data_IF_992260846468
#
_entry.id   IF_992260846468
#
_cell.length_a   1.000
_cell.length_b   1.000
_cell.length_c   1.000
_cell.angle_alpha   90.00
_cell.angle_beta   90.00
_cell.angle_gamma   90.00
#
_symmetry.space_group_name_H-M   'P 1'
#
loop_
_entity.id
_entity.type
_entity.pdbx_description
1 polymer ?
#
# COMPACT_ATOMS: atom_id res chain seq x y z
N UNK A 1 45.52 -9.09 -4.90
CA UNK A 1 44.94 -10.14 -5.28
C UNK A 1 43.92 -10.50 -4.19
N UNK A 2 44.63 -10.39 -2.80
CA UNK A 2 44.02 -11.04 -1.43
C UNK A 2 42.91 -10.31 -1.25
N UNK A 3 42.54 -8.63 -1.19
CA UNK A 3 42.03 -7.87 -0.57
C UNK A 3 40.77 -8.35 -2.17
N UNK A 4 40.76 -8.31 -3.09
CA UNK A 4 39.67 -8.39 -4.07
C UNK A 4 38.87 -9.85 -3.86
N UNK A 5 39.76 -11.17 -3.42
CA UNK A 5 38.79 -12.59 -3.18
C UNK A 5 38.05 -11.99 -1.77
N UNK A 6 38.46 -11.45 -0.55
CA UNK A 6 37.76 -10.85 0.46
C UNK A 6 36.51 -10.17 -0.26
N UNK A 7 37.10 -9.19 -1.12
CA UNK A 7 35.39 -8.59 -1.17
C UNK A 7 35.02 -9.44 -2.18
N UNK A 8 35.18 -10.18 -2.86
CA UNK A 8 34.18 -11.12 -3.95
C UNK A 8 33.43 -11.51 -2.64
N UNK A 9 33.88 -12.35 -1.73
CA UNK A 9 33.71 -13.42 -1.02
C UNK A 9 32.00 -12.48 0.51
N UNK A 10 32.48 -11.30 0.34
CA UNK A 10 31.52 -10.47 1.13
C UNK A 10 30.61 -9.60 0.52
N UNK A 11 30.00 -9.97 -1.11
CA UNK A 11 29.25 -9.66 -1.78
C UNK A 11 27.69 -10.16 -1.13
N UNK A 12 26.66 -10.08 -0.68
CA UNK A 12 25.56 -10.46 0.19
C UNK A 12 24.80 -11.17 -0.91
N UNK A 13 24.88 -10.74 -2.56
CA UNK A 13 24.27 -10.93 -3.18
C UNK A 13 25.14 -12.08 -4.77
N UNK A 14 24.26 -12.89 -4.87
CA UNK A 14 25.15 -13.93 -5.62
C UNK A 14 24.40 -14.76 -6.28
N UNK A 15 24.41 -15.03 -8.08
CA UNK A 15 23.85 -15.75 -8.55
C UNK A 15 24.95 -17.03 -9.23
N UNK A 16 24.92 -18.25 -8.83
CA UNK A 16 25.01 -19.90 -8.68
C UNK A 16 26.74 -19.10 -7.96
N UNK A 17 26.65 -18.66 -7.02
CA UNK A 17 27.51 -18.53 -5.83
C UNK A 17 28.81 -17.54 -6.67
N UNK A 18 28.36 -16.89 -7.89
CA UNK A 18 29.00 -15.71 -8.46
C UNK A 18 28.70 -14.36 -7.60
N UNK A 19 29.60 -13.57 -8.06
CA UNK A 19 28.75 -12.12 -7.75
C UNK A 19 28.30 -11.42 -8.73
N UNK A 20 27.19 -11.02 -9.01
CA UNK A 20 26.47 -10.28 -9.90
C UNK A 20 26.86 -9.42 -11.19
N UNK A 21 27.26 -9.26 -11.67
CA UNK A 21 27.93 -8.57 -12.89
C UNK A 21 27.46 -8.27 -13.93
N UNK A 22 27.31 -7.57 -14.63
CA UNK A 22 26.89 -6.77 -15.65
C UNK A 22 26.91 -7.63 -16.98
N UNK A 23 25.85 -7.60 -17.39
CA UNK A 23 25.10 -8.60 -18.50
C UNK A 23 25.08 -10.39 -18.41
N UNK A 24 25.36 -10.76 -16.76
CA UNK A 24 24.68 -11.68 -16.38
C UNK A 24 23.05 -12.01 -16.70
N UNK A 25 22.49 -13.21 -17.07
CA UNK A 25 21.45 -13.22 -16.83
C UNK A 25 20.49 -13.38 -15.92
N UNK A 26 19.31 -12.70 -15.62
CA UNK A 26 18.46 -12.79 -14.62
C UNK A 26 17.97 -14.01 -14.70
N UNK A 27 18.48 -14.58 -13.48
CA UNK A 27 17.36 -15.87 -13.34
C UNK A 27 16.03 -15.91 -13.09
N UNK A 28 14.76 -16.80 -13.59
CA UNK A 28 13.75 -16.73 -13.31
C UNK A 28 13.08 -15.97 -14.38
N UNK A 29 11.69 -15.85 -14.48
CA UNK A 29 10.64 -15.42 -15.45
C UNK A 29 11.30 -13.72 -15.54
N UNK A 30 11.34 -13.39 -16.66
CA UNK A 30 11.46 -12.18 -16.27
C UNK A 30 10.56 -10.83 -17.04
N UNK A 31 9.39 -11.60 -16.37
CA UNK A 31 8.31 -10.86 -17.01
C UNK A 31 8.02 -9.95 -16.32
N UNK A 32 7.92 -8.39 -17.45
CA UNK A 32 8.09 -6.91 -16.98
C UNK A 32 6.65 -6.66 -17.24
N UNK A 33 5.64 -5.60 -16.81
CA UNK A 33 4.29 -5.13 -17.48
C UNK A 33 4.65 -3.50 -17.58
N UNK A 34 5.12 -2.86 -18.74
CA UNK A 34 4.70 -1.75 -19.12
C UNK A 34 3.30 -1.31 -18.66
N UNK A 35 2.66 -0.71 -17.89
CA UNK A 35 1.54 0.15 -18.14
C UNK A 35 1.63 1.66 -18.40
N UNK A 36 1.15 2.32 -19.44
CA UNK A 36 0.91 3.21 -20.05
C UNK A 36 -0.38 3.86 -19.73
N UNK A 37 -0.32 5.08 -19.07
CA UNK A 37 -1.84 5.79 -18.68
C UNK A 37 -1.82 7.00 -19.42
N UNK A 38 -3.35 7.31 -20.10
CA UNK A 38 -3.32 8.09 -20.86
C UNK A 38 -3.51 9.39 -19.36
N UNK A 39 -2.91 10.95 -19.41
CA UNK A 39 -3.22 11.89 -19.18
C UNK A 39 -4.48 12.94 -19.43
N UNK A 40 -5.52 11.99 -20.34
CA UNK A 40 -6.75 12.53 -20.75
C UNK A 40 -7.94 11.58 -20.38
N UNK A 41 -9.01 11.94 -20.70
CA UNK A 41 -10.03 11.56 -20.17
C UNK A 41 -10.57 10.60 -21.36
N UNK A 42 -11.80 10.27 -21.02
CA UNK A 42 -11.63 9.44 -22.38
C UNK A 42 -12.34 10.01 -23.55
N UNK A 43 -12.86 10.77 -23.53
CA UNK A 43 -13.19 11.92 -24.36
C UNK A 43 -12.56 12.76 -25.23
N UNK A 44 -10.83 12.21 -24.56
CA UNK A 44 -10.23 13.21 -25.21
C UNK A 44 -9.91 14.78 -24.78
N UNK A 45 -10.70 14.88 -24.35
CA UNK A 45 -10.67 16.22 -24.11
C UNK A 45 -10.74 17.37 -23.23
N UNK A 46 -10.39 16.72 -22.23
CA UNK A 46 -9.54 17.19 -20.76
C UNK A 46 -8.62 17.02 -20.37
N UNK A 47 -7.43 17.31 -19.60
CA UNK A 47 -6.17 16.92 -19.78
C UNK A 47 -6.28 16.93 -18.10
N UNK A 48 -5.82 15.61 -17.09
CA UNK A 48 -6.28 15.11 -15.57
C UNK A 48 -4.67 15.07 -15.49
N UNK A 49 -4.74 16.15 -14.34
CA UNK A 49 -3.62 16.27 -13.74
C UNK A 49 -3.67 15.25 -12.31
N UNK A 50 -2.72 14.64 -12.43
CA UNK A 50 -2.46 13.54 -10.81
C UNK A 50 -1.74 14.48 -9.39
N UNK A 51 -1.28 15.81 -10.12
CA UNK A 51 -0.63 16.75 -8.99
C UNK A 51 -1.92 17.86 -7.97
N UNK A 52 -3.53 17.64 -8.97
CA UNK A 52 -4.06 18.37 -9.09
C UNK A 52 -4.91 18.61 -7.13
N UNK A 53 -4.66 19.20 -6.47
CA UNK A 53 -5.35 19.41 -5.73
C UNK A 53 -6.78 19.96 -4.85
N UNK A 54 -7.76 20.11 -5.67
CA UNK A 54 -8.74 20.34 -6.22
C UNK A 54 -9.74 18.91 -6.09
N UNK A 55 -10.55 19.20 -5.30
CA UNK A 55 -11.72 18.10 -5.29
C UNK A 55 -13.41 18.27 -5.47
N UNK A 56 -13.80 18.26 -6.39
CA UNK A 56 -15.11 18.31 -7.40
C UNK A 56 -15.74 19.91 -6.62
N UNK A 57 -15.36 20.52 -7.53
CA UNK A 57 -14.94 21.71 -7.48
C UNK A 57 -15.52 22.85 -8.67
N UNK A 58 -16.37 23.75 -8.72
CA UNK A 58 -16.83 24.62 -10.19
C UNK A 58 -16.12 25.70 -10.24
N UNK A 59 -15.97 25.85 -11.41
CA UNK A 59 -14.91 27.25 -11.48
C UNK A 59 -15.32 27.56 -12.89
N UNK A 60 -15.34 29.06 -13.01
CA UNK A 60 -16.12 30.04 -13.97
C UNK A 60 -13.99 30.32 -14.79
N UNK A 61 -14.19 29.42 -16.07
CA UNK A 61 -12.67 29.73 -16.94
C UNK A 61 -13.58 30.08 -17.74
N UNK A 62 -13.18 31.15 -18.82
CA UNK A 62 -13.86 31.92 -19.71
C UNK A 62 -15.37 31.86 -20.09
N UNK A 63 -16.02 32.61 -18.71
CA UNK A 63 -16.99 32.58 -18.23
C UNK A 63 -18.06 31.71 -18.82
N UNK A 64 -17.43 30.16 -18.61
CA UNK A 64 -18.03 28.94 -18.53
C UNK A 64 -17.54 27.95 -17.49
N UNK A 65 -18.92 27.59 -16.73
CA UNK A 65 -18.54 26.92 -15.02
C UNK A 65 -17.76 25.35 -15.85
N UNK A 66 -16.72 25.51 -15.44
CA UNK A 66 -15.87 24.09 -15.50
C UNK A 66 -15.92 23.30 -14.22
N UNK A 67 -16.02 22.28 -14.29
CA UNK A 67 -15.63 21.14 -13.31
C UNK A 67 -14.37 20.81 -12.90
N UNK A 68 -13.74 20.79 -11.73
CA UNK A 68 -12.65 20.85 -11.33
C UNK A 68 -12.31 19.47 -10.40
N UNK A 69 -11.24 18.69 -10.59
CA UNK A 69 -11.06 18.06 -9.77
C UNK A 69 -12.22 16.61 -9.99
N UNK A 70 -11.71 15.36 -9.17
CA UNK A 70 -12.89 14.45 -8.77
C UNK A 70 -13.03 14.01 -7.44
N UNK A 71 -13.86 13.82 -7.27
CA UNK A 71 -14.06 13.11 -5.67
C UNK A 71 -13.35 11.43 -5.55
N UNK A 72 -12.38 12.12 -4.68
CA UNK A 72 -11.15 10.75 -4.65
C UNK A 72 -11.97 9.62 -3.55
N UNK A 73 -12.54 9.67 -3.14
CA UNK A 73 -13.13 8.68 -2.12
C UNK A 73 -14.05 7.69 -2.64
N UNK A 74 -15.06 8.55 -3.37
CA UNK A 74 -15.85 7.77 -4.30
C UNK A 74 -15.13 6.83 -5.95
N UNK A 75 -13.90 7.76 -6.02
CA UNK A 75 -12.96 6.64 -6.96
C UNK A 75 -12.47 5.40 -6.11
N UNK A 76 -12.08 5.58 -5.13
CA UNK A 76 -11.11 4.29 -4.65
C UNK A 76 -12.22 3.50 -4.47
N UNK A 77 -13.69 4.02 -4.24
CA UNK A 77 -14.62 2.78 -3.55
C UNK A 77 -15.79 2.29 -4.93
N UNK A 78 -15.28 2.75 -5.92
CA UNK A 78 -15.69 2.29 -7.35
C UNK A 78 -14.73 1.59 -7.70
N UNK A 79 -13.42 1.48 -7.77
CA UNK A 79 -12.15 0.84 -8.28
C UNK A 79 -12.40 -0.55 -7.49
N UNK A 80 -12.17 -0.27 -5.92
CA UNK A 80 -12.73 -1.46 -5.09
C UNK A 80 -13.51 -2.40 -5.51
N UNK A 81 -14.85 -1.81 -5.55
CA UNK A 81 -15.57 -2.33 -6.03
C UNK A 81 -15.67 -3.42 -6.96
N UNK A 82 -15.05 -3.23 -8.69
CA UNK A 82 -15.14 -2.97 -9.91
C UNK A 82 -13.97 -4.63 -9.83
N UNK A 83 -12.84 -4.10 -9.25
CA UNK A 83 -11.77 -4.80 -8.77
C UNK A 83 -12.35 -6.74 -8.09
N UNK A 84 -13.37 -6.29 -7.22
CA UNK A 84 -13.82 -7.24 -6.74
C UNK A 84 -15.02 -8.51 -7.26
N UNK A 85 -15.47 -7.42 -7.78
CA UNK A 85 -16.79 -7.83 -9.19
C UNK A 85 -16.13 -8.87 -10.19
N UNK A 86 -14.96 -8.28 -10.70
CA UNK A 86 -14.03 -8.65 -11.42
C UNK A 86 -13.55 -10.11 -11.34
N UNK A 87 -12.76 -10.00 -10.30
CA UNK A 87 -11.91 -11.05 -10.04
C UNK A 87 -12.39 -12.27 -8.66
N UNK A 88 -13.70 -11.85 -8.38
CA UNK A 88 -14.19 -12.49 -7.47
C UNK A 88 -13.74 -12.52 -6.00
N UNK A 89 -12.98 -11.13 -5.54
CA UNK A 89 -12.05 -11.05 -4.91
C UNK A 89 -12.46 -11.06 -3.43
N UNK A 90 -12.49 -12.03 -2.59
CA UNK A 90 -13.49 -11.06 -1.41
C UNK A 90 -12.10 -10.52 -0.38
N UNK A 91 -12.24 -9.07 -0.51
CA UNK A 91 -11.49 -8.08 -0.01
C UNK A 91 -11.72 -8.38 1.84
N UNK A 92 -10.20 -8.20 2.31
CA UNK A 92 -10.66 -8.03 3.61
C UNK A 92 -10.57 -6.32 4.13
N UNK A 93 -11.10 -6.16 5.25
CA UNK A 93 -11.68 -4.70 5.94
C UNK A 93 -9.72 -3.91 5.87
N UNK A 94 -8.72 -4.83 6.42
CA UNK A 94 -8.13 -4.00 5.95
C UNK A 94 -6.53 -3.70 4.76
N UNK A 95 -7.39 -4.04 4.16
CA UNK A 95 -7.14 -4.03 2.13
C UNK A 95 -7.90 -2.86 1.82
N UNK A 96 -8.90 -2.22 2.61
CA UNK A 96 -9.99 -1.51 2.24
C UNK A 96 -9.55 -0.10 2.01
N UNK A 97 -9.69 0.78 1.27
CA UNK A 97 -9.40 2.26 1.74
C UNK A 97 -9.94 2.84 2.24
N UNK A 98 -11.06 2.42 2.86
CA UNK A 98 -12.68 3.27 3.84
C UNK A 98 -11.13 2.28 5.50
N UNK A 99 -10.40 1.30 6.02
CA UNK A 99 -9.68 1.13 6.57
C UNK A 99 -8.18 1.95 6.71
N UNK A 100 -8.18 2.08 5.44
CA UNK A 100 -6.96 3.39 5.14
C UNK A 100 -7.22 4.86 5.88
N UNK A 101 -7.70 5.25 5.43
CA UNK A 101 -8.98 5.96 6.00
C UNK A 101 -8.84 6.25 7.23
N UNK A 102 -9.73 5.20 8.37
CA UNK A 102 -10.41 5.40 9.12
C UNK A 102 -8.75 4.98 10.13
N UNK A 103 -7.82 4.21 9.83
CA UNK A 103 -6.62 4.37 10.18
C UNK A 103 -5.80 5.83 10.45
N UNK A 104 -5.43 6.19 8.98
CA UNK A 104 -5.08 7.34 8.83
C UNK A 104 -5.97 8.75 9.84
N UNK A 105 -7.09 8.53 10.00
CA UNK A 105 -7.96 9.56 11.06
C UNK A 105 -7.70 9.06 12.49
N UNK A 106 -8.02 8.48 12.81
CA UNK A 106 -8.31 7.73 13.66
C UNK A 106 -8.23 6.20 14.11
N UNK A 107 -6.75 5.73 14.35
CA UNK A 107 -6.13 5.17 14.82
C UNK A 107 -6.64 4.02 15.77
N UNK A 108 -7.27 4.48 16.69
CA UNK A 108 -7.88 3.66 17.82
C UNK A 108 -9.26 3.12 17.11
N UNK A 109 -10.08 3.52 16.86
CA UNK A 109 -11.34 2.98 15.82
C UNK A 109 -10.72 2.14 14.92
N UNK A 110 -9.80 2.21 13.98
CA UNK A 110 -9.36 1.29 12.95
C UNK A 110 -9.14 -0.02 14.16
N UNK A 111 -8.18 -0.09 15.40
CA UNK A 111 -7.69 -1.06 15.59
C UNK A 111 -8.78 -1.71 16.10
N UNK A 112 -10.13 -0.79 17.15
CA UNK A 112 -11.03 -1.12 17.50
C UNK A 112 -12.44 -2.21 16.73
N UNK A 113 -12.40 -1.38 15.30
CA UNK A 113 -12.94 -2.60 13.90
C UNK A 113 -11.90 -3.78 14.20
N UNK A 114 -10.48 -3.57 14.04
CA UNK A 114 -9.82 -4.99 13.33
C UNK A 114 -9.76 -5.96 14.65
N UNK A 115 -10.31 -5.43 15.72
CA UNK A 115 -10.63 -6.67 17.39
C UNK A 115 -11.80 -7.41 17.06
N UNK A 116 -12.78 -6.41 16.76
CA UNK A 116 -14.00 -6.69 15.98
C UNK A 116 -14.54 -7.53 15.36
N UNK A 117 -13.74 -7.60 14.19
CA UNK A 117 -13.87 -8.87 13.51
C UNK A 117 -13.92 -10.04 13.73
N UNK A 118 -14.74 -10.78 12.83
CA UNK A 118 -14.93 -12.77 13.04
C UNK A 118 -13.73 -13.45 13.16
N UNK A 119 -13.30 -14.47 14.02
CA UNK A 119 -12.08 -14.89 14.21
C UNK A 119 -11.35 -15.51 13.07
N UNK A 120 -12.18 -15.99 12.48
CA UNK A 120 -11.69 -16.08 10.79
C UNK A 120 -10.98 -14.63 9.94
N UNK A 121 -11.88 -13.94 9.93
CA UNK A 121 -11.43 -12.86 9.05
C UNK A 121 -10.41 -11.76 10.05
N UNK A 122 -10.36 -12.12 11.00
CA UNK A 122 -9.36 -11.46 11.97
C UNK A 122 -7.38 -12.26 12.00
N UNK A 123 -8.08 -13.55 11.70
CA UNK A 123 -6.65 -14.33 11.19
C UNK A 123 -5.92 -13.71 9.92
N UNK A 124 -7.04 -13.65 9.03
CA UNK A 124 -6.50 -13.04 7.50
C UNK A 124 -5.98 -11.53 7.65
N UNK A 125 -7.10 -11.09 8.65
CA UNK A 125 -6.25 -9.84 8.45
C UNK A 125 -5.07 -9.34 9.10
N UNK A 126 -4.58 -10.11 10.02
CA UNK A 126 -3.18 -10.41 10.36
C UNK A 126 -1.83 -10.82 9.78
N UNK A 127 -2.38 -11.93 8.83
CA UNK A 127 -1.72 -12.83 7.61
C UNK A 127 -0.96 -11.14 6.94
N UNK A 128 -2.29 -10.59 6.43
CA UNK A 128 -2.42 -9.42 5.28
C UNK A 128 -0.97 -8.57 6.05
N UNK A 129 -1.33 -8.04 7.07
CA UNK A 129 -1.12 -7.04 7.82
C UNK A 129 0.76 -7.46 8.00
N UNK A 130 0.98 -8.35 8.39
CA UNK A 130 2.41 -9.09 8.54
C UNK A 130 3.07 -9.33 7.35
N UNK A 131 2.67 -9.53 6.02
CA UNK A 131 2.82 -9.72 4.73
C UNK A 131 3.37 -8.16 4.50
N UNK A 132 2.97 -7.07 4.66
CA UNK A 132 2.64 -6.00 4.53
C UNK A 132 3.60 -5.40 5.55
N UNK A 133 4.86 -5.91 5.98
CA UNK A 133 5.77 -5.53 7.06
C UNK A 133 5.66 -4.95 8.30
N UNK A 134 3.85 -4.77 8.38
CA UNK A 134 3.70 -4.49 9.46
C UNK A 134 4.15 -5.72 10.94
N UNK A 135 4.87 -5.30 12.01
CA UNK A 135 4.83 -6.06 13.02
C UNK A 135 3.94 -6.09 13.26
N UNK A 136 2.76 -7.01 13.54
CA UNK A 136 1.62 -7.32 14.30
C UNK A 136 2.39 -8.49 15.52
N UNK A 137 1.88 -7.58 16.76
CA UNK A 137 2.29 -8.58 17.60
C UNK A 137 1.62 -9.49 17.92
N UNK A 138 2.15 -11.19 18.09
CA UNK A 138 1.28 -12.53 18.11
C UNK A 138 0.43 -12.25 19.41
N UNK A 139 -1.21 -12.38 19.02
CA UNK A 139 -2.31 -11.75 20.21
C UNK A 139 -2.21 -13.10 20.93
N UNK A 140 -1.28 -13.29 21.77
CA UNK A 140 -1.91 -14.49 22.75
C UNK A 140 -1.36 -13.73 23.89
N UNK A 141 -2.61 -12.43 24.18
CA UNK A 141 -2.15 -12.08 25.60
C UNK A 141 -3.21 -11.89 25.97
N UNK A 142 -3.53 -12.95 27.65
CA UNK A 142 -4.76 -12.79 28.43
C UNK A 142 -4.94 -11.19 28.78
N UNK A 143 -6.19 -10.89 28.97
CA UNK A 143 -7.07 -9.79 28.74
C UNK A 143 -6.80 -8.93 29.40
N UNK A 144 -5.43 -8.92 30.37
CA UNK A 144 -5.12 -7.78 31.77
C UNK A 144 -3.47 -7.05 31.03
N UNK A 145 -3.86 -6.28 30.24
CA UNK A 145 -2.99 -5.41 30.80
C UNK A 145 -3.14 -4.04 28.81
N UNK A 146 -3.93 -3.11 29.33
CA UNK A 146 -3.76 -1.83 28.58
C UNK A 146 -2.80 -1.15 28.00
N UNK A 147 -1.74 -1.06 28.79
CA UNK A 147 -0.28 -0.84 28.66
C UNK A 147 0.05 -1.79 27.48
N UNK A 148 0.12 -2.91 27.53
CA UNK A 148 0.78 -4.17 26.22
C UNK A 148 0.34 -3.56 25.09
N UNK A 149 -1.47 -3.41 25.02
CA UNK A 149 -2.57 -3.00 24.15
C UNK A 149 -1.92 -1.86 23.44
N UNK A 150 -1.27 -1.22 24.24
CA UNK A 150 -0.85 0.37 23.69
C UNK A 150 0.61 0.61 23.24
N UNK A 151 1.58 -0.09 23.58
CA UNK A 151 2.75 -0.32 23.31
C UNK A 151 2.76 -1.47 21.78
N UNK A 152 2.16 -2.53 21.68
CA UNK A 152 1.72 -3.15 20.55
C UNK A 152 1.32 -2.23 19.53
N UNK A 153 0.21 -0.99 19.56
CA UNK A 153 -0.14 -0.45 18.93
C UNK A 153 0.72 0.83 18.13
N UNK A 154 1.68 1.12 19.03
CA UNK A 154 2.79 1.93 19.30
C UNK A 154 3.42 1.59 17.87
N UNK A 155 3.89 0.10 18.33
CA UNK A 155 4.94 -0.49 17.72
C UNK A 155 4.58 -1.14 15.94
N UNK A 156 3.19 -1.24 15.77
CA UNK A 156 2.52 -1.38 14.74
C UNK A 156 2.42 -0.03 14.17
N UNK A 157 1.78 1.04 14.53
CA UNK A 157 2.05 2.15 13.86
C UNK A 157 3.67 2.83 13.53
N UNK A 158 4.49 2.47 13.95
CA UNK A 158 5.77 2.79 13.32
C UNK A 158 5.80 1.48 12.38
N UNK A 159 5.61 0.96 12.65
CA UNK A 159 5.76 -0.16 11.47
C UNK A 159 5.14 -0.16 9.99
N UNK A 160 3.86 0.27 9.98
CA UNK A 160 2.97 1.20 9.05
C UNK A 160 3.42 2.29 8.67
N UNK A 161 4.13 2.87 9.31
CA UNK A 161 5.10 4.48 8.87
C UNK A 161 6.42 3.74 7.97
N UNK A 162 6.56 3.14 8.29
CA UNK A 162 7.89 2.75 8.02
C UNK A 162 7.46 1.95 6.17
N UNK A 163 6.46 1.27 5.92
CA UNK A 163 5.65 0.78 4.79
C UNK A 163 5.22 1.50 3.83
N UNK A 164 4.31 2.69 4.28
CA UNK A 164 3.86 3.69 3.69
C UNK A 164 5.02 4.41 3.09
N UNK A 165 6.48 5.02 4.21
CA UNK A 165 7.96 5.63 3.35
C UNK A 165 7.93 4.88 2.27
N UNK A 166 7.94 3.52 2.40
CA UNK A 166 8.47 2.12 1.13
C UNK A 166 7.42 2.41 -0.12
N UNK A 167 6.47 2.91 0.14
CA UNK A 167 4.92 2.44 -0.74
C UNK A 167 5.04 3.56 -1.37
N UNK A 168 5.22 4.56 -0.78
CA UNK A 168 5.36 6.20 -1.66
C UNK A 168 6.23 6.68 -2.61
N UNK A 169 6.28 6.42 -4.06
CA UNK A 169 7.03 7.21 -4.84
C UNK A 169 7.44 8.37 -3.94
N UNK A 170 8.53 9.08 -3.87
CA UNK A 170 8.46 10.59 -3.01
C UNK A 170 8.34 11.59 -4.42
N UNK A 171 7.48 12.46 -3.75
CA UNK A 171 7.61 13.81 -4.30
C UNK A 171 8.38 14.42 -3.21
#
# INVERSE_FOLDING_TARGET
>A
EKQLAKLRESVPHKIDGRAIEQGMKKPGFQTHVHIIVSRKDVTNRYSLSPGSKYMQSASKLNGRTVQRGFNRNQFYERAEKTFDTMFNYKRNFVESYDARKTYLKDPHKYFAHLIGLPTNERGVAFKILGKAGVKVPVLNIPTSNVQVALKTIKQFKKAMNVARNASSIGI
#
